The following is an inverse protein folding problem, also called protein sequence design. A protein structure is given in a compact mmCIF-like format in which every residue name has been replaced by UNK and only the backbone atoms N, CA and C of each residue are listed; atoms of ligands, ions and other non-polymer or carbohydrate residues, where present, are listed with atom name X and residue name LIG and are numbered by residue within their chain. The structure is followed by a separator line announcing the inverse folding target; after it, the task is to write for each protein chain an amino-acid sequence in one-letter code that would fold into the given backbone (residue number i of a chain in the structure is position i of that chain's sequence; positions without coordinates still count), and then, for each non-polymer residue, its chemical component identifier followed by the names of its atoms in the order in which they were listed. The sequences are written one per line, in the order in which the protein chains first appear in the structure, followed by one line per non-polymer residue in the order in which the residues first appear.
data_IF_183136841446
#
_entry.id   IF_183136841446
#
_cell.length_a   1.000
_cell.length_b   1.000
_cell.length_c   1.000
_cell.angle_alpha   90.00
_cell.angle_beta   90.00
_cell.angle_gamma   90.00
#
_symmetry.space_group_name_H-M   'P 1'
#
loop_
_entity.id
_entity.type
_entity.pdbx_description
1 polymer ?
#
# COMPACT_ATOMS: atom_id res chain seq x y z
N UNK A 1 3.60 6.76 -16.17
CA UNK A 1 3.89 6.48 -14.84
C UNK A 1 2.82 5.62 -14.80
N UNK A 2 3.30 4.18 -13.93
CA UNK A 2 2.30 3.06 -13.60
C UNK A 2 1.48 3.61 -12.25
N UNK A 3 0.29 3.10 -12.73
CA UNK A 3 -0.41 3.61 -11.14
C UNK A 3 -1.08 2.28 -10.77
N UNK A 4 -1.41 1.83 -9.79
CA UNK A 4 -1.98 0.96 -9.36
C UNK A 4 -3.92 1.07 -9.54
N UNK A 5 -4.53 0.12 -10.14
CA UNK A 5 -6.35 0.42 -10.07
C UNK A 5 -6.43 1.11 -8.69
N UNK A 6 -7.68 2.13 -8.71
CA UNK A 6 -8.04 2.43 -7.95
C UNK A 6 -9.24 1.37 -7.30
N UNK A 7 -9.81 0.10 -7.99
CA UNK A 7 -10.60 -0.69 -7.81
C UNK A 7 -9.78 -1.87 -7.77
N UNK A 8 -9.73 -2.45 -7.01
CA UNK A 8 -9.29 -3.70 -6.17
C UNK A 8 -10.06 -4.66 -6.23
N UNK A 9 -10.58 -5.63 -6.25
CA UNK A 9 -11.43 -6.97 -6.08
C UNK A 9 -12.14 -6.74 -4.62
N UNK A 10 -12.99 -6.71 -3.73
CA UNK A 10 -13.44 -6.59 -2.69
C UNK A 10 -13.02 -7.87 -1.86
N UNK A 11 -13.07 -8.86 -2.69
CA UNK A 11 -12.32 -10.50 -1.39
C UNK A 11 -10.60 -10.17 -1.84
N UNK A 12 -9.89 -9.54 -2.40
CA UNK A 12 -8.45 -9.54 -2.38
C UNK A 12 -7.65 -9.38 -0.60
N UNK A 13 -7.09 -10.46 -0.70
CA UNK A 13 -6.40 -10.82 0.69
C UNK A 13 -5.14 -10.28 1.10
N UNK A 14 -4.52 -10.53 -0.13
CA UNK A 14 -2.78 -10.33 -0.76
C UNK A 14 -2.76 -9.92 -1.63
N UNK A 15 -1.54 -8.67 -1.70
CA UNK A 15 -1.64 -7.79 -2.86
C UNK A 15 0.11 -7.58 -2.43
N UNK A 16 0.86 -7.60 -3.66
CA UNK A 16 2.32 -7.89 -3.66
C UNK A 16 2.22 -6.67 -4.79
N UNK A 17 3.12 -5.51 -5.29
CA UNK A 17 3.59 -4.75 -5.81
C UNK A 17 4.42 -4.15 -5.47
N UNK A 18 5.59 -5.01 -4.60
CA UNK A 18 7.17 -4.84 -4.89
C UNK A 18 7.99 -4.37 -5.76
N UNK A 19 8.68 -3.36 -5.71
CA UNK A 19 9.62 -3.19 -6.95
C UNK A 19 9.17 -2.89 -8.20
N UNK A 20 7.80 -1.99 -8.05
CA UNK A 20 7.35 -0.98 -9.61
C UNK A 20 7.74 0.17 -8.76
N UNK A 21 7.20 1.13 -10.53
CA UNK A 21 7.68 2.11 -10.24
C UNK A 21 6.39 2.79 -10.08
N UNK A 22 5.79 2.48 -8.63
CA UNK A 22 4.42 3.14 -8.48
C UNK A 22 5.09 4.58 -7.24
N UNK A 23 4.44 5.62 -8.12
CA UNK A 23 4.25 7.24 -7.19
C UNK A 23 3.43 7.39 -6.42
N UNK A 24 2.12 6.59 -6.50
CA UNK A 24 0.99 6.77 -5.61
C UNK A 24 0.31 5.38 -5.54
N UNK A 25 -0.46 5.67 -4.35
CA UNK A 25 -1.21 4.36 -4.35
C UNK A 25 -2.88 4.60 -4.35
N UNK A 26 -3.83 3.55 -4.22
CA UNK A 26 -5.44 4.32 -3.91
C UNK A 26 -5.19 4.71 -2.84
N UNK A 27 -6.41 5.34 -2.87
CA UNK A 27 -6.65 5.54 -1.25
C UNK A 27 -8.02 4.64 -0.60
N UNK A 28 -8.37 3.81 -1.86
CA UNK A 28 -9.33 2.37 -0.73
C UNK A 28 -8.74 1.34 -1.30
N UNK A 29 -8.81 0.77 0.25
CA UNK A 29 -8.00 -0.44 -0.39
C UNK A 29 -9.38 -1.27 0.41
N UNK A 30 -9.26 -2.89 -0.19
CA UNK A 30 -10.47 -3.77 -0.04
C UNK A 30 -10.10 -4.07 1.71
N UNK A 31 -11.41 -3.69 2.43
CA UNK A 31 -11.26 -4.28 3.79
C UNK A 31 -11.10 -5.97 4.10
N UNK A 32 -11.05 -6.54 2.81
CA UNK A 32 -10.22 -7.87 3.39
C UNK A 32 -8.60 -7.99 3.10
N UNK A 33 -8.32 -6.95 2.36
CA UNK A 33 -7.10 -6.93 2.47
C UNK A 33 -6.01 -7.10 3.80
N UNK A 34 -5.29 -8.31 4.17
CA UNK A 34 -4.72 -8.81 4.84
C UNK A 34 -3.24 -8.52 5.09
N UNK A 35 -2.50 -8.22 3.39
CA UNK A 35 -0.95 -8.49 3.41
C UNK A 35 -1.17 -7.35 2.45
N UNK A 36 -0.49 -6.40 2.38
CA UNK A 36 0.22 -5.06 1.57
C UNK A 36 1.39 -5.15 1.16
N UNK A 37 2.42 -5.84 0.32
CA UNK A 37 3.69 -5.40 -0.06
C UNK A 37 4.20 -4.26 -1.22
N UNK A 38 4.63 -3.25 -0.76
CA UNK A 38 4.05 -1.83 -1.92
C UNK A 38 6.04 -1.46 -1.33
N UNK A 39 7.04 -2.53 -1.23
CA UNK A 39 8.64 -2.35 -0.80
C UNK A 39 8.82 -1.90 -2.29
N UNK A 40 10.10 -1.09 -2.50
CA UNK A 40 10.71 -0.70 -3.56
C UNK A 40 10.07 0.11 -4.79
N UNK A 41 9.17 0.37 -4.35
CA UNK A 41 8.32 1.80 -5.24
C UNK A 41 9.05 3.13 -4.67
N UNK A 42 8.63 4.17 -5.61
CA UNK A 42 8.85 5.35 -5.22
C UNK A 42 7.35 6.37 -4.62
N UNK A 43 7.10 5.58 -4.11
CA UNK A 43 6.32 6.20 -3.32
C UNK A 43 6.35 7.27 -2.37
N UNK A 44 5.79 8.42 -2.59
CA UNK A 44 6.82 10.13 -1.60
C UNK A 44 5.61 9.79 -0.42
N UNK A 45 4.60 9.43 -0.76
CA UNK A 45 3.30 9.33 0.67
C UNK A 45 2.39 7.82 0.64
N UNK A 46 1.92 7.66 2.15
CA UNK A 46 0.76 6.71 2.24
C UNK A 46 -0.25 7.48 2.42
N UNK A 47 -1.23 6.89 1.39
CA UNK A 47 -2.97 7.39 1.96
C UNK A 47 -3.24 7.08 3.53
N UNK A 48 -3.42 8.10 4.21
CA UNK A 48 -4.47 8.55 5.42
C UNK A 48 -5.63 7.74 5.61
N UNK A 49 -5.87 6.98 4.85
CA UNK A 49 -6.93 5.54 4.67
C UNK A 49 -6.16 4.12 4.87
N UNK A 50 -4.81 4.11 4.28
CA UNK A 50 -4.01 3.20 4.71
C UNK A 50 -3.69 3.06 6.40
N UNK A 51 -3.15 4.29 6.44
CA UNK A 51 -3.23 4.08 8.34
C UNK A 51 -4.35 4.11 9.29
N UNK A 52 -5.13 4.44 8.74
CA UNK A 52 -6.46 4.55 9.40
C UNK A 52 -7.27 2.96 9.44
N UNK A 53 -7.25 2.13 8.70
CA UNK A 53 -7.90 0.95 8.22
C UNK A 53 -6.69 -0.19 9.16
N UNK A 54 -5.75 0.19 8.69
CA UNK A 54 -4.46 -0.72 9.34
C UNK A 54 -3.81 -0.78 10.85
N UNK A 55 -3.86 1.16 11.31
CA UNK A 55 -3.96 1.21 12.41
C UNK A 55 -4.79 0.26 13.81
N UNK A 56 -6.11 -0.36 12.73
CA UNK A 56 -7.38 -0.89 13.58
C UNK A 56 -6.24 -2.83 13.45
N UNK A 57 -5.88 -3.16 12.73
CA UNK A 57 -5.15 -4.64 12.89
C UNK A 57 -3.77 -4.52 12.91
N UNK A 58 -3.19 -4.97 14.19
CA UNK A 58 -1.82 -4.84 14.66
C UNK A 58 -1.17 -6.05 14.27
N UNK A 59 -1.46 -6.45 12.84
CA UNK A 59 -1.23 -8.04 12.40
C UNK A 59 -1.17 -7.74 10.93
N UNK A 60 0.63 -8.10 10.38
CA UNK A 60 1.22 -8.21 9.43
C UNK A 60 1.09 -7.35 7.98
N UNK A 61 1.41 -6.26 8.52
CA UNK A 61 2.04 -5.15 7.11
C UNK A 61 3.50 -4.60 7.44
N UNK A 62 4.26 -5.38 6.74
CA UNK A 62 5.21 -4.89 5.95
C UNK A 62 5.44 -3.64 4.94
N UNK A 63 4.81 -2.64 5.06
CA UNK A 63 5.03 -1.12 4.85
C UNK A 63 6.78 -0.86 5.00
N UNK A 64 7.58 -1.34 4.03
CA UNK A 64 8.97 -1.07 3.96
C UNK A 64 8.89 -0.10 2.81
N UNK A 65 8.58 1.06 3.57
CA UNK A 65 8.66 2.35 2.24
C UNK A 65 9.74 2.77 2.28
N UNK A 66 11.11 2.49 1.29
CA UNK A 66 11.79 4.00 1.29
C UNK A 66 11.87 4.57 1.12
N UNK A 67 11.31 5.72 2.08
CA UNK A 67 11.40 7.19 1.97
C UNK A 67 12.58 7.71 1.46
N UNK A 68 12.56 8.22 0.14
CA UNK A 68 13.97 8.23 -0.19
C UNK A 68 15.11 9.76 -0.11
N UNK A 69 13.40 10.19 0.91
CA UNK A 69 14.15 11.47 1.71
C UNK A 69 14.08 11.57 3.34
N UNK A 70 15.45 11.75 2.79
CA UNK A 70 16.54 11.73 4.17
C UNK A 70 15.26 12.64 5.55
N UNK A 71 15.01 11.81 6.72
CA UNK A 71 14.91 12.18 7.81
C UNK A 71 16.54 12.72 8.38
#
# INVERSE_FOLDING_TARGET
MPKLPEVLPDSLQHLEVSDNQLTSLPEDFPAMLHTLAVSGNQLSSLPENLLTQYARVPSLICLEIRCRSRC
#
